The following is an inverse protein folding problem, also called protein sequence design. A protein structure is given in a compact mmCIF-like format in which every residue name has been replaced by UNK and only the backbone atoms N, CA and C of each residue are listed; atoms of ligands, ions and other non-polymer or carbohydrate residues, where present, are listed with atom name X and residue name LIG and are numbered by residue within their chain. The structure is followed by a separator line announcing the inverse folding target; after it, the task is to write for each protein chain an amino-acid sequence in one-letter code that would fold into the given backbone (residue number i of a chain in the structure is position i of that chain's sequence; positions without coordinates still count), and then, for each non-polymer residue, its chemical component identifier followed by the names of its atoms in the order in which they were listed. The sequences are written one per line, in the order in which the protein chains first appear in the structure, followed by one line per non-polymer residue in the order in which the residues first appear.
data_IF_609597314019
#
_entry.id   IF_609597314019
#
_cell.length_a   1.000
_cell.length_b   1.000
_cell.length_c   1.000
_cell.angle_alpha   90.00
_cell.angle_beta   90.00
_cell.angle_gamma   90.00
#
_symmetry.space_group_name_H-M   'P 1'
#
loop_
_entity.id
_entity.type
_entity.pdbx_description
1 polymer ?
#
# COMPACT_ATOMS: atom_id res chain seq x y z
N UNK A 1 12.83 -22.70 -5.01
CA UNK A 1 13.00 -21.49 -3.50
C UNK A 1 12.54 -22.62 -2.63
N UNK A 2 12.90 -23.07 -1.42
CA UNK A 2 12.65 -23.77 -0.70
C UNK A 2 11.99 -22.71 0.24
N UNK A 3 10.79 -23.70 1.36
CA UNK A 3 10.41 -22.77 2.36
C UNK A 3 11.46 -21.72 3.33
N UNK A 4 12.63 -22.36 3.67
CA UNK A 4 13.36 -21.68 4.36
C UNK A 4 14.22 -20.26 3.49
N UNK A 5 14.32 -20.65 2.76
CA UNK A 5 14.49 -19.65 1.55
C UNK A 5 13.59 -18.32 1.64
N UNK A 6 12.02 -19.01 1.80
CA UNK A 6 11.15 -17.69 1.44
C UNK A 6 10.88 -16.88 2.96
N UNK A 7 10.88 -17.45 4.09
CA UNK A 7 11.00 -16.93 5.55
C UNK A 7 12.37 -16.34 5.62
N UNK A 8 13.69 -16.53 4.54
CA UNK A 8 14.65 -15.58 4.92
C UNK A 8 14.55 -13.92 4.14
N UNK A 9 13.48 -14.62 3.02
CA UNK A 9 13.37 -13.35 2.13
C UNK A 9 12.43 -12.50 3.56
N UNK A 10 11.32 -12.55 3.80
CA UNK A 10 10.34 -11.93 4.68
C UNK A 10 11.46 -10.99 5.88
N UNK A 11 11.81 -12.23 6.54
CA UNK A 11 13.18 -11.31 7.51
C UNK A 11 14.08 -10.64 7.26
N UNK A 12 14.72 -10.49 6.12
CA UNK A 12 15.81 -9.53 6.32
C UNK A 12 14.87 -8.52 5.04
N UNK A 13 14.01 -8.39 4.47
CA UNK A 13 13.13 -6.84 4.11
C UNK A 13 12.71 -6.53 5.47
N UNK A 14 12.12 -7.09 6.50
CA UNK A 14 11.64 -6.43 7.80
C UNK A 14 12.92 -6.13 8.44
N UNK A 15 14.09 -6.99 8.57
CA UNK A 15 14.79 -6.59 9.65
C UNK A 15 15.62 -4.86 8.76
N UNK A 16 15.66 -4.78 7.18
CA UNK A 16 16.52 -3.94 6.17
C UNK A 16 15.37 -2.63 6.83
N UNK A 17 14.27 -2.94 6.70
CA UNK A 17 13.14 -1.60 7.21
C UNK A 17 12.87 -1.09 8.18
N UNK A 18 13.56 -2.07 9.09
CA UNK A 18 13.58 -1.02 10.43
C UNK A 18 14.42 0.04 10.85
N UNK A 19 15.85 -0.57 9.98
CA UNK A 19 17.19 0.36 10.09
C UNK A 19 17.28 1.11 9.13
N UNK A 20 16.58 0.76 8.05
CA UNK A 20 17.05 1.69 7.21
C UNK A 20 15.89 2.23 6.16
N UNK A 21 14.63 1.56 6.25
CA UNK A 21 13.12 2.04 5.30
C UNK A 21 12.65 3.52 6.35
N UNK A 22 11.63 3.89 5.00
CA UNK A 22 11.13 5.15 5.66
C UNK A 22 10.08 5.19 6.99
N UNK A 23 10.11 5.75 8.14
CA UNK A 23 9.61 5.23 9.41
C UNK A 23 8.91 6.61 9.45
N UNK A 24 8.99 7.81 9.26
CA UNK A 24 8.62 9.11 8.97
C UNK A 24 7.78 9.63 8.33
N UNK A 25 7.11 9.34 7.54
CA UNK A 25 6.04 9.65 7.13
C UNK A 25 4.72 9.90 8.16
N UNK A 26 3.87 10.82 8.30
CA UNK A 26 2.80 11.21 8.80
C UNK A 26 1.86 9.70 9.06
N UNK A 27 1.29 9.36 7.39
CA UNK A 27 0.62 8.17 7.64
C UNK A 27 1.25 6.40 7.53
N UNK A 28 2.38 6.65 8.05
CA UNK A 28 3.21 5.26 8.83
C UNK A 28 2.95 5.52 10.21
N UNK A 29 2.84 6.74 11.02
CA UNK A 29 3.19 6.78 12.35
C UNK A 29 1.17 6.51 13.13
N UNK A 30 0.35 5.62 12.36
CA UNK A 30 -0.76 5.42 12.52
C UNK A 30 -1.47 4.14 11.88
N UNK A 31 -1.72 3.49 12.54
CA UNK A 31 -2.73 2.34 12.17
C UNK A 31 -4.41 2.38 12.09
N UNK A 32 -5.00 3.77 11.99
CA UNK A 32 -6.33 4.30 11.51
C UNK A 32 -5.85 3.87 9.47
N UNK A 33 -7.62 3.18 9.64
CA UNK A 33 -7.62 2.95 8.38
C UNK A 33 -7.76 4.11 7.47
N UNK A 34 -8.19 5.01 8.07
CA UNK A 34 -8.95 5.97 7.72
C UNK A 34 -7.51 6.97 6.77
N UNK A 35 -6.53 7.17 7.41
CA UNK A 35 -5.51 7.92 7.87
C UNK A 35 -4.61 7.23 6.69
N UNK A 36 -4.80 5.44 6.72
CA UNK A 36 -3.83 5.06 5.77
C UNK A 36 -4.35 4.78 4.56
N UNK A 37 -5.84 4.97 4.40
CA UNK A 37 -6.31 4.48 3.00
C UNK A 37 -6.20 6.26 2.20
N UNK A 38 -6.33 7.09 2.87
CA UNK A 38 -6.32 8.70 2.19
C UNK A 38 -5.20 8.26 1.74
N UNK A 39 -3.63 8.88 2.76
CA UNK A 39 -2.47 8.61 1.99
C UNK A 39 -2.03 7.46 0.86
N UNK A 40 -3.24 6.19 0.90
CA UNK A 40 -2.42 5.42 -0.29
C UNK A 40 -3.55 5.90 -1.59
N UNK A 41 -4.50 6.49 -1.62
CA UNK A 41 -5.53 6.97 -2.71
C UNK A 41 -4.59 8.20 -3.22
N UNK A 42 -3.95 9.12 -2.13
CA UNK A 42 -2.93 10.48 -2.52
C UNK A 42 -1.63 9.95 -3.49
N UNK A 43 -1.28 8.72 -3.13
CA UNK A 43 -0.03 8.44 -3.45
C UNK A 43 0.07 7.69 -4.91
N UNK A 44 -1.02 7.47 -5.31
CA UNK A 44 -1.34 6.85 -6.02
C UNK A 44 -0.72 7.99 -7.69
N UNK A 45 0.62 7.36 -8.43
CA UNK A 45 0.46 8.42 -9.51
C UNK A 45 1.41 10.06 -8.69
N UNK A 46 1.24 9.99 -7.52
CA UNK A 46 1.93 11.34 -6.93
C UNK A 46 2.73 11.30 -6.17
N UNK A 47 3.85 12.33 -6.08
CA UNK A 47 5.07 12.32 -5.39
C UNK A 47 4.70 12.34 -3.79
N UNK A 48 5.52 11.41 -3.00
CA UNK A 48 5.29 11.73 -1.76
C UNK A 48 5.28 13.17 -1.20
N UNK A 49 6.13 14.25 -1.68
CA UNK A 49 6.51 15.62 -1.31
C UNK A 49 5.42 16.49 -1.23
N UNK A 50 4.87 16.18 -2.75
CA UNK A 50 3.26 16.84 -2.84
C UNK A 50 2.04 16.20 -1.82
N UNK A 51 2.06 14.70 -1.57
CA UNK A 51 1.02 14.84 -0.68
C UNK A 51 1.16 15.00 0.75
N UNK A 52 2.57 15.34 1.55
CA UNK A 52 2.20 15.90 2.54
C UNK A 52 1.51 16.83 2.91
N UNK A 53 1.62 18.19 1.91
CA UNK A 53 0.71 18.95 2.30
C UNK A 53 -0.44 19.21 2.19
N UNK A 54 -1.12 18.25 0.85
CA UNK A 54 -2.43 17.98 0.54
C UNK A 54 -3.24 16.62 1.88
N UNK A 55 -2.17 15.98 2.31
CA UNK A 55 -2.62 15.03 3.27
C UNK A 55 -2.93 16.02 4.54
N UNK A 56 -1.98 16.55 4.95
CA UNK A 56 -2.14 17.78 6.58
C UNK A 56 -3.61 18.30 5.91
N UNK A 57 -3.36 19.50 4.69
CA UNK A 57 -4.80 19.88 4.38
C UNK A 57 -6.10 19.06 4.43
N UNK A 58 -6.27 18.08 3.75
CA UNK A 58 -7.49 17.16 3.66
C UNK A 58 -7.93 17.01 5.84
N UNK A 59 -6.81 16.80 6.47
CA UNK A 59 -7.27 15.42 7.59
C UNK A 59 -7.54 16.89 8.46
N UNK A 60 -7.11 18.02 8.17
CA UNK A 60 -7.66 19.41 8.60
C UNK A 60 -8.95 19.64 8.66
N UNK A 61 -9.38 19.81 6.97
CA UNK A 61 -11.11 19.79 7.17
C UNK A 61 -11.67 18.80 7.24
N UNK A 62 -11.39 17.20 6.99
CA UNK A 62 -11.90 15.95 6.97
C UNK A 62 -11.14 15.12 7.81
N UNK A 63 -11.31 15.61 9.40
CA UNK A 63 -10.54 14.59 10.13
C UNK A 63 -11.20 13.00 10.31
N UNK A 64 -11.89 12.64 10.18
CA UNK A 64 -12.10 11.45 9.30
C UNK A 64 -13.57 11.09 8.67
N UNK A 65 -13.57 9.79 8.35
CA UNK A 65 -14.34 9.24 7.29
C UNK A 65 -15.89 9.60 7.37
N UNK A 66 -16.22 10.01 8.13
CA UNK A 66 -17.69 10.61 8.61
C UNK A 66 -17.60 12.16 7.83
N UNK A 67 -16.46 12.74 8.04
CA UNK A 67 -16.43 14.26 8.04
C UNK A 67 -16.28 14.10 6.90
N UNK A 68 -15.78 13.04 5.97
CA UNK A 68 -15.52 13.05 4.76
C UNK A 68 -16.57 12.65 3.94
N UNK A 69 -17.33 11.91 4.19
CA UNK A 69 -18.45 10.97 3.55
C UNK A 69 -19.87 12.33 3.36
N UNK A 70 -19.81 12.89 4.38
CA UNK A 70 -21.22 13.86 4.75
C UNK A 70 -20.76 14.96 3.81
N UNK A 71 -19.60 15.57 3.86
CA UNK A 71 -18.47 16.72 2.65
C UNK A 71 -19.70 17.32 1.44
N UNK A 72 -19.93 18.31 1.26
CA UNK A 72 -20.70 18.51 -0.32
C UNK A 72 -19.38 18.20 -1.63
N UNK A 73 -19.63 17.17 -2.32
CA UNK A 73 -18.33 16.79 -3.40
C UNK A 73 -17.88 17.64 -3.96
N UNK A 74 -18.45 19.25 -4.35
CA UNK A 74 -17.49 20.40 -4.73
C UNK A 74 -16.43 20.79 -4.06
N UNK A 75 -16.72 20.72 -2.63
CA UNK A 75 -15.67 21.03 -1.57
C UNK A 75 -14.32 19.98 -1.49
N UNK A 76 -14.92 18.44 -1.49
CA UNK A 76 -13.82 17.37 -1.80
C UNK A 76 -13.03 17.42 -3.06
N UNK A 77 -13.24 17.81 -4.14
CA UNK A 77 -12.69 18.28 -5.19
C UNK A 77 -11.91 19.38 -5.62
N UNK A 78 -12.87 20.69 -4.59
CA UNK A 78 -11.92 21.89 -4.27
C UNK A 78 -10.84 21.49 -3.29
N UNK A 79 -10.37 20.87 -2.41
CA UNK A 79 -9.43 20.18 -1.32
C UNK A 79 -8.53 19.89 -2.75
N UNK A 80 -9.04 18.36 -3.51
CA UNK A 80 -7.89 17.76 -4.55
C UNK A 80 -7.49 18.22 -5.29
N UNK A 81 -8.24 19.83 -5.63
CA UNK A 81 -7.64 20.71 -7.10
C UNK A 81 -5.84 20.79 -6.61
N UNK A 82 -5.41 20.04 -8.19
CA UNK A 82 -3.65 20.08 -8.34
C UNK A 82 -2.99 18.42 -7.90
N UNK A 83 -3.94 17.83 -7.29
CA UNK A 83 -3.05 16.27 -6.88
C UNK A 83 -3.76 15.38 -8.69
N UNK A 84 -4.14 16.30 -9.66
CA UNK A 84 -4.96 15.13 -10.43
C UNK A 84 -5.54 13.70 -10.60
N UNK A 85 -5.91 13.61 -11.65
CA UNK A 85 -6.65 12.18 -11.54
C UNK A 85 -7.99 12.19 -10.73
N UNK A 86 -8.82 13.13 -11.09
CA UNK A 86 -9.89 13.45 -10.32
C UNK A 86 -10.82 12.41 -9.84
N UNK A 87 -11.26 11.07 -10.82
CA UNK A 87 -11.93 9.97 -10.75
C UNK A 87 -11.28 9.28 -9.02
N UNK A 88 -10.10 9.71 -8.59
CA UNK A 88 -9.47 9.05 -7.53
C UNK A 88 -10.26 10.04 -6.52
N UNK A 89 -10.58 10.84 -6.38
CA UNK A 89 -11.19 12.05 -5.35
C UNK A 89 -12.70 11.68 -5.46
N UNK A 90 -13.17 11.73 -6.46
CA UNK A 90 -14.94 11.27 -6.67
C UNK A 90 -14.88 9.22 -6.47
N UNK A 91 -14.04 8.80 -6.38
CA UNK A 91 -13.79 7.47 -5.77
C UNK A 91 -14.10 7.71 -4.33
N UNK A 92 -12.75 7.99 -4.07
CA UNK A 92 -12.39 8.09 -2.15
C UNK A 92 -13.80 9.12 -1.58
N UNK A 93 -13.83 9.81 -2.00
CA UNK A 93 -15.84 10.27 -1.54
C UNK A 93 -16.72 9.43 -1.26
N UNK A 94 -17.36 8.57 -2.88
CA UNK A 94 -18.41 7.72 -2.80
C UNK A 94 -17.42 6.76 -1.58
N UNK A 95 -16.96 5.56 -1.70
CA UNK A 95 -16.19 4.77 -0.69
C UNK A 95 -16.24 5.02 0.65
N UNK A 96 -16.17 6.60 0.90
CA UNK A 96 -16.14 7.14 2.51
C UNK A 96 -17.95 7.01 2.75
N UNK A 97 -18.73 7.60 1.56
CA UNK A 97 -20.03 7.05 2.01
C UNK A 97 -20.61 5.61 1.98
N UNK A 98 -20.26 4.91 0.62
CA UNK A 98 -20.41 3.51 1.40
C UNK A 98 -19.64 2.95 2.59
N UNK A 99 -18.67 3.49 3.26
CA UNK A 99 -18.63 3.15 4.61
C UNK A 99 -19.34 3.55 5.66
N UNK A 100 -19.56 4.53 5.47
CA UNK A 100 -20.51 5.03 6.53
C UNK A 100 -22.19 4.12 6.01
N UNK A 101 -22.64 3.92 5.07
CA UNK A 101 -23.82 3.14 4.74
C UNK A 101 -24.05 1.73 5.41
N UNK A 102 -22.42 1.14 4.36
CA UNK A 102 -22.88 -0.32 4.75
C UNK A 102 -22.19 -0.77 5.98
N UNK A 103 -21.23 -0.20 6.46
CA UNK A 103 -20.42 -0.12 7.16
C UNK A 103 -20.27 0.53 8.78
N UNK A 104 -21.26 1.41 8.59
CA UNK A 104 -21.66 2.42 10.08
C UNK A 104 -20.10 3.11 10.38
N UNK A 105 -19.19 3.47 9.20
CA UNK A 105 -18.25 4.25 9.83
C UNK A 105 -17.12 3.48 10.05
N UNK A 106 -17.19 2.13 10.31
CA UNK A 106 -16.07 1.44 10.18
C UNK A 106 -15.21 0.57 9.21
N UNK A 107 -14.07 0.73 8.74
CA UNK A 107 -13.34 0.19 7.72
C UNK A 107 -13.54 -1.60 7.86
N UNK A 108 -13.66 -1.86 6.63
CA UNK A 108 -13.75 -3.45 6.84
C UNK A 108 -12.20 -3.56 7.05
N UNK A 109 -12.13 -5.21 8.07
CA UNK A 109 -10.87 -5.44 8.36
C UNK A 109 -9.95 -6.56 7.57
N UNK A 110 -10.35 -7.08 6.69
CA UNK A 110 -9.46 -7.87 5.12
C UNK A 110 -9.49 -6.87 4.05
N UNK A 111 -8.27 -7.54 3.45
CA UNK A 111 -8.64 -6.86 1.55
C UNK A 111 -9.54 -7.39 1.14
N UNK A 112 -9.93 -8.70 1.35
CA UNK A 112 -11.43 -9.07 0.58
C UNK A 112 -12.48 -8.22 0.27
N UNK A 113 -12.26 -7.65 1.48
CA UNK A 113 -13.88 -6.72 1.60
C UNK A 113 -13.47 -5.50 1.29
N UNK A 114 -12.03 -4.90 1.86
CA UNK A 114 -11.49 -3.82 1.41
C UNK A 114 -11.86 -3.13 -0.31
N UNK A 115 -11.36 -4.38 -0.95
CA UNK A 115 -11.17 -4.61 -2.27
C UNK A 115 -12.62 -4.29 -2.94
N UNK A 116 -13.63 -4.35 -2.25
CA UNK A 116 -15.27 -4.65 -2.55
C UNK A 116 -15.11 -2.52 -2.73
N UNK A 117 -14.81 -1.95 -2.28
CA UNK A 117 -15.13 -0.80 -2.04
C UNK A 117 -14.92 0.51 -3.45
N UNK A 118 -15.14 1.51 -3.66
CA UNK A 118 -14.81 2.17 -5.07
C UNK A 118 -13.70 2.72 -4.83
N UNK A 119 -12.95 2.16 -5.80
CA UNK A 119 -11.47 2.63 -6.06
C UNK A 119 -10.41 2.43 -5.35
N UNK A 120 -10.53 1.31 -4.61
CA UNK A 120 -9.82 0.36 -3.84
C UNK A 120 -9.66 -1.07 -4.99
N UNK A 121 -8.20 -1.05 -5.34
CA UNK A 121 -7.77 -1.64 -5.93
C UNK A 121 -7.35 -3.34 -5.27
N UNK A 122 -7.09 -4.28 -5.39
CA UNK A 122 -6.69 -5.52 -4.93
C UNK A 122 -5.27 -5.28 -4.13
N UNK A 123 -3.86 -4.16 -4.56
CA UNK A 123 -3.06 -4.15 -4.04
C UNK A 123 -3.25 -2.77 -3.61
N UNK A 124 -4.00 -1.89 -3.15
CA UNK A 124 -4.20 -1.31 -2.04
C UNK A 124 -5.02 -1.31 -1.19
N UNK A 125 -6.16 -2.34 -0.99
CA UNK A 125 -6.65 -3.08 -0.11
C UNK A 125 -5.48 -3.91 0.68
N UNK A 126 -4.64 -4.72 0.12
CA UNK A 126 -3.67 -5.74 0.73
C UNK A 126 -2.92 -4.50 1.55
N UNK A 127 -2.53 -3.26 0.95
CA UNK A 127 -1.77 -2.36 1.59
C UNK A 127 -2.21 -2.04 3.08
N UNK A 128 -3.81 -1.60 3.00
CA UNK A 128 -4.48 -1.16 3.59
C UNK A 128 -4.76 -2.46 4.96
N UNK A 129 -4.81 -3.46 4.45
CA UNK A 129 -5.18 -4.38 5.41
C UNK A 129 -3.88 -4.95 6.14
N UNK A 130 -2.77 -5.21 5.71
CA UNK A 130 -1.83 -5.39 6.61
C UNK A 130 -1.22 -3.95 6.90
N UNK A 131 -1.26 -2.66 6.80
CA UNK A 131 -0.60 -1.45 7.44
C UNK A 131 -1.20 -1.52 9.11
N UNK A 132 -2.87 -1.64 9.41
CA UNK A 132 -3.99 -0.99 10.01
C UNK A 132 -4.40 -2.83 10.77
N UNK A 133 -4.39 -3.79 9.95
CA UNK A 133 -4.83 -4.82 10.92
C UNK A 133 -4.00 -6.44 10.69
N UNK A 134 -2.73 -5.65 10.29
CA UNK A 134 -1.43 -6.99 10.29
C UNK A 134 -2.26 -8.09 9.92
N UNK A 135 -3.62 -8.19 8.62
CA UNK A 135 -3.87 -9.42 7.77
C UNK A 135 -2.49 -9.50 6.88
N UNK A 136 -2.25 -10.84 6.71
CA UNK A 136 -1.26 -11.58 6.12
C UNK A 136 -1.57 -11.74 4.66
N UNK A 137 -1.61 -10.74 3.84
CA UNK A 137 -1.78 -10.30 2.77
C UNK A 137 -0.64 -9.50 1.89
N UNK A 138 -0.23 -10.05 0.67
CA UNK A 138 0.47 -9.75 -0.46
C UNK A 138 0.52 -8.29 -0.99
N UNK A 139 1.09 -7.40 -1.37
CA UNK A 139 0.53 -6.32 -2.59
C UNK A 139 1.47 -6.90 -3.64
N UNK A 140 0.94 -6.05 -5.15
CA UNK A 140 1.70 -5.93 -5.98
C UNK A 140 1.74 -4.19 -6.71
N UNK A 141 2.04 -3.36 -5.83
CA UNK A 141 2.20 -1.94 -6.52
C UNK A 141 3.44 -2.15 -7.74
N UNK A 142 3.26 -1.08 -8.42
CA UNK A 142 4.62 -0.90 -9.59
C UNK A 142 5.97 -1.46 -8.63
N UNK A 143 6.15 -1.01 -7.68
CA UNK A 143 7.26 -1.10 -6.97
C UNK A 143 7.66 -2.56 -6.51
N UNK A 144 6.50 -3.01 -6.12
CA UNK A 144 6.58 -4.47 -5.13
C UNK A 144 6.67 -5.44 -6.57
N UNK A 145 6.22 -5.23 -7.36
CA UNK A 145 5.84 -6.12 -8.79
C UNK A 145 7.51 -5.94 -9.25
N UNK A 146 8.25 -4.77 -9.51
CA UNK A 146 9.07 -5.05 -10.05
C UNK A 146 10.66 -5.01 -8.73
N UNK A 147 10.50 -5.27 -7.65
CA UNK A 147 11.50 -5.97 -6.91
C UNK A 147 11.64 -7.61 -6.58
N UNK A 148 10.24 -8.04 -6.64
CA UNK A 148 9.49 -9.71 -6.76
C UNK A 148 9.80 -9.85 -8.31
N UNK A 149 9.02 -9.54 -9.20
CA UNK A 149 10.11 -10.07 -10.26
C UNK A 149 11.36 -10.68 -10.80
N UNK A 150 12.54 -9.24 -10.51
CA UNK A 150 13.64 -9.45 -10.39
C UNK A 150 14.21 -10.30 -9.35
N UNK A 151 13.88 -10.47 -8.02
CA UNK A 151 13.99 -10.95 -7.08
C UNK A 151 14.14 -12.59 -7.49
N UNK A 152 12.93 -12.78 -7.78
CA UNK A 152 12.22 -14.31 -7.91
C UNK A 152 12.51 -14.42 -9.80
N UNK A 153 13.02 -13.97 -10.36
CA UNK A 153 13.66 -14.02 -12.03
C UNK A 153 12.09 -14.32 -12.95
N UNK A 154 10.96 -13.45 -12.40
CA UNK A 154 10.07 -14.08 -13.26
C UNK A 154 9.91 -12.92 -14.61
N UNK A 155 9.90 -13.94 -15.90
CA UNK A 155 10.22 -13.60 -16.81
C UNK A 155 9.09 -13.60 -17.79
N UNK A 156 8.01 -13.77 -17.57
CA UNK A 156 7.01 -14.29 -17.78
C UNK A 156 5.84 -13.29 -18.44
N UNK A 157 5.39 -13.10 -19.07
CA UNK A 157 4.60 -11.78 -19.76
C UNK A 157 2.88 -11.47 -18.38
N UNK A 158 3.31 -10.43 -18.06
CA UNK A 158 2.54 -9.56 -17.14
C UNK A 158 0.93 -9.58 -17.29
N UNK A 159 0.80 -9.32 -18.57
CA UNK A 159 -0.33 -8.62 -19.76
C UNK A 159 -0.98 -10.08 -19.55
N UNK A 160 -1.03 -11.38 -19.53
CA UNK A 160 -1.45 -12.40 -18.84
C UNK A 160 -1.94 -12.60 -17.54
N UNK A 161 -3.30 -12.71 -17.53
CA UNK A 161 -3.60 -12.84 -16.34
C UNK A 161 -3.43 -14.14 -15.30
N UNK A 162 -3.42 -15.17 -16.31
CA UNK A 162 -2.86 -16.24 -15.67
C UNK A 162 -1.03 -16.23 -14.67
N UNK A 163 -0.69 -15.25 -16.16
CA UNK A 163 1.11 -14.95 -14.82
C UNK A 163 1.22 -14.06 -13.92
N UNK A 164 -0.11 -13.05 -14.03
CA UNK A 164 -0.66 -12.23 -12.81
C UNK A 164 -0.66 -13.10 -11.66
N UNK A 165 -1.70 -13.79 -11.96
CA UNK A 165 -2.08 -14.64 -10.61
C UNK A 165 -1.00 -15.92 -10.16
N UNK A 166 -0.09 -15.89 -10.96
CA UNK A 166 1.17 -16.75 -10.08
C UNK A 166 1.86 -15.75 -9.78
N UNK A 167 2.23 -14.59 -10.29
CA UNK A 167 3.33 -13.63 -9.20
C UNK A 167 2.51 -13.18 -7.88
N UNK A 168 1.12 -12.84 -7.94
CA UNK A 168 0.24 -12.67 -6.89
C UNK A 168 0.71 -14.14 -5.79
N UNK A 169 0.84 -15.36 -6.09
CA UNK A 169 0.82 -16.79 -5.18
C UNK A 169 2.10 -16.63 -5.09
N UNK A 170 3.43 -16.15 -5.43
CA UNK A 170 4.70 -15.86 -5.28
C UNK A 170 4.32 -15.40 -4.08
N UNK A 171 3.85 -13.92 -4.37
CA UNK A 171 4.37 -12.71 -2.94
C UNK A 171 3.47 -13.30 -1.70
N UNK A 172 2.46 -13.93 -2.33
CA UNK A 172 1.48 -14.55 -0.63
C UNK A 172 2.58 -15.56 0.15
N UNK A 173 3.50 -16.75 -0.90
CA UNK A 173 4.22 -17.32 -0.62
C UNK A 173 5.29 -16.89 0.26
N UNK A 174 6.14 -15.23 -0.55
CA UNK A 174 6.69 -14.80 0.32
C UNK A 174 6.38 -13.91 2.28
N UNK A 175 5.43 -14.03 2.29
CA UNK A 175 5.14 -13.17 3.45
C UNK A 175 5.67 -13.79 4.61
N UNK A 176 5.95 -12.99 6.01
CA UNK A 176 6.19 -13.49 6.75
C UNK A 176 5.06 -14.20 7.30
N UNK A 177 5.53 -14.91 8.52
CA UNK A 177 4.67 -16.81 9.07
C UNK A 177 4.54 -16.24 10.45
N UNK A 178 5.31 -15.20 11.35
CA UNK A 178 5.46 -15.21 12.98
C UNK A 178 5.50 -13.59 12.91
N UNK A 179 4.81 -13.20 13.79
CA UNK A 179 5.01 -12.35 14.55
C UNK A 179 4.44 -11.02 13.34
N UNK A 180 3.49 -11.19 13.27
CA UNK A 180 2.29 -10.81 11.78
C UNK A 180 2.71 -9.25 12.47
N UNK A 181 1.85 -9.47 13.86
CA UNK A 181 1.86 -7.54 14.06
C UNK A 181 2.66 -7.09 13.97
N UNK A 182 4.07 -6.93 13.74
CA UNK A 182 5.01 -6.22 13.64
C UNK A 182 5.94 -6.69 12.27
N UNK A 183 5.59 -7.52 11.90
CA UNK A 183 6.56 -8.24 10.32
C UNK A 183 5.08 -7.36 9.32
N UNK A 184 4.48 -7.98 9.57
CA UNK A 184 3.37 -7.64 8.33
C UNK A 184 3.33 -5.94 7.73
N UNK A 185 2.78 -4.97 8.62
CA UNK A 185 3.91 -4.13 7.86
C UNK A 185 4.73 -3.50 7.51
N UNK A 186 5.96 -3.87 8.46
CA UNK A 186 7.55 -3.81 8.29
C UNK A 186 7.44 -4.48 6.76
N UNK A 187 7.28 -5.56 7.11
CA UNK A 187 7.57 -5.98 5.34
C UNK A 187 7.08 -5.57 3.83
N UNK A 188 5.58 -4.82 4.20
CA UNK A 188 4.91 -4.48 3.05
C UNK A 188 5.61 -2.97 2.86
N UNK A 189 5.94 -2.18 3.84
CA UNK A 189 6.47 -1.30 3.72
C UNK A 189 7.72 -1.45 3.40
N UNK A 190 8.77 -2.01 3.56
CA UNK A 190 10.24 -2.62 3.10
C UNK A 190 10.35 -2.99 1.51
N UNK A 191 9.67 -3.76 1.11
CA UNK A 191 9.33 -4.00 -0.23
C UNK A 191 9.00 -2.79 -1.06
N UNK A 192 7.95 -2.03 -0.91
CA UNK A 192 7.35 -0.06 -1.29
C UNK A 192 8.99 0.52 -1.47
N UNK A 193 9.45 0.26 -0.34
CA UNK A 193 11.11 1.34 0.24
C UNK A 193 11.93 0.86 -0.63
N UNK A 194 12.03 -0.74 -0.65
CA UNK A 194 12.94 -0.91 -1.68
C UNK A 194 13.00 -0.92 -3.15
N UNK A 195 11.46 -0.96 -3.76
CA UNK A 195 11.60 -0.32 -4.50
C UNK A 195 12.00 0.64 -5.24
N UNK A 196 11.76 1.94 -4.35
CA UNK A 196 11.30 3.35 -4.38
C UNK A 196 12.84 3.79 -4.46
N UNK A 197 13.88 3.06 -3.59
CA UNK A 197 15.14 3.70 -3.48
C UNK A 197 16.36 2.73 -3.82
N UNK A 198 16.10 1.23 -4.10
CA UNK A 198 17.00 0.40 -4.21
C UNK A 198 16.62 -0.06 -5.50
N UNK A 199 15.93 -0.69 -5.55
CA UNK A 199 15.62 -1.77 -6.59
C UNK A 199 14.84 -0.63 -7.74
N UNK A 200 15.22 0.20 -8.13
CA UNK A 200 15.02 1.57 -9.21
C UNK A 200 14.86 1.15 -10.83
N UNK A 201 13.71 1.36 -11.38
CA UNK A 201 13.78 0.86 -12.59
C UNK A 201 15.06 0.78 -13.72
N UNK A 202 15.92 1.89 -13.88
CA UNK A 202 17.15 2.13 -14.14
C UNK A 202 18.25 2.01 -12.65
N UNK A 203 19.56 1.73 -13.38
CA UNK A 203 20.31 1.21 -12.30
C UNK A 203 20.15 0.97 -10.59
N UNK A 204 19.62 -0.36 -10.97
CA UNK A 204 19.58 -0.44 -9.08
C UNK A 204 20.61 -0.27 -8.52
N UNK A 205 20.44 -0.24 -7.30
CA UNK A 205 21.79 -0.07 -6.37
C UNK A 205 21.77 -1.51 -5.80
N UNK A 206 22.11 -2.68 -6.30
CA UNK A 206 22.14 -4.07 -6.31
C UNK A 206 23.13 -4.38 -4.56
N UNK A 207 24.23 -3.74 -5.11
CA UNK A 207 25.38 -3.58 -3.84
C UNK A 207 24.52 -3.39 -2.13
N UNK A 208 24.05 -2.81 -2.08
CA UNK A 208 23.09 -2.29 -1.17
C UNK A 208 21.82 -2.45 -0.70
N UNK A 209 21.81 -3.92 -1.55
CA UNK A 209 19.92 -4.12 -1.41
C UNK A 209 20.04 -5.72 -0.22
N UNK A 210 19.12 -5.73 0.59
CA UNK A 210 19.39 -6.95 1.97
C UNK A 210 18.83 -8.17 1.01
N UNK A 211 18.58 -8.29 0.12
CA UNK A 211 18.14 -9.40 -1.01
C UNK A 211 18.86 -9.93 -1.77
N UNK A 212 20.37 -9.13 -2.07
CA UNK A 212 21.54 -9.89 -2.81
C UNK A 212 21.59 -10.98 -1.49
N UNK A 213 21.95 -12.39 -2.59
CA UNK A 213 22.75 -13.48 -1.79
C UNK A 213 22.49 -14.40 -2.98
#
# INVERSE_FOLDING_TARGET
MSAESREGVAARVVAWQAVHGRNHLPWQQTRDPYRVWLSEIMLQQTQVTTVLDYYARFLGRFPDVSALASAPQDEVLGLWSGLGYYSRARNLHRCAQQIMTDHGGAFPRTASLLASLPGIGRSTAGAIAAFCFSERVPILDANVRRVLTRLLGFCQDLASAKNERLLWEHAEALLPVRDLDVAMPRYTQGLMDLGASLCTPRSPKCSDCPLMG
#
